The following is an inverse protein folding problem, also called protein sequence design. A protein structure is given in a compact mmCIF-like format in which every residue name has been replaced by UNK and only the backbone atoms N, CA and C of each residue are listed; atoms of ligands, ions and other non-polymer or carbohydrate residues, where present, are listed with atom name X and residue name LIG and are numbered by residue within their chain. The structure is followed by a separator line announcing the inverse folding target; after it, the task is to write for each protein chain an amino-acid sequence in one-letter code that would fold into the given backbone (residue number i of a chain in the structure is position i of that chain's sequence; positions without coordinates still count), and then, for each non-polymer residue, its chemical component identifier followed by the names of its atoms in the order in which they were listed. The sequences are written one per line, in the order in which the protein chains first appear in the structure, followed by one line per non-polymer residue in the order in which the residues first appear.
data_IF_457349473699
#
_entry.id   IF_457349473699
#
_cell.length_a   1.000
_cell.length_b   1.000
_cell.length_c   1.000
_cell.angle_alpha   90.00
_cell.angle_beta   90.00
_cell.angle_gamma   90.00
#
_symmetry.space_group_name_H-M   'P 1'
#
loop_
_entity.id
_entity.type
_entity.pdbx_description
1 polymer ?
#
# COMPACT_ATOMS: atom_id res chain seq x y z
N UNK A 1 0.49 -16.18 -19.13
CA UNK A 1 0.33 -16.04 -17.49
C UNK A 1 -0.09 -14.66 -17.27
N UNK A 2 -1.51 -14.96 -16.25
CA UNK A 2 -2.66 -14.10 -15.72
C UNK A 2 -1.49 -13.59 -14.69
N UNK A 3 -1.63 -12.28 -14.50
CA UNK A 3 -0.42 -11.88 -13.95
C UNK A 3 -1.58 -11.32 -12.52
N UNK A 4 -1.77 -11.86 -11.36
CA UNK A 4 -2.32 -11.45 -10.68
C UNK A 4 -2.05 -10.36 -9.83
N UNK A 5 -3.43 -9.27 -9.63
CA UNK A 5 -3.01 -8.08 -9.19
C UNK A 5 -3.68 -7.87 -7.60
N UNK A 6 -2.93 -7.46 -6.67
CA UNK A 6 -3.14 -7.08 -5.63
C UNK A 6 -3.52 -5.58 -5.45
N UNK A 7 -4.70 -5.43 -4.37
CA UNK A 7 -5.19 -4.23 -4.93
C UNK A 7 -5.14 -3.96 -3.25
N UNK A 8 -4.71 -2.61 -2.66
CA UNK A 8 -4.54 -2.20 -1.39
C UNK A 8 -5.76 -1.10 -1.40
N UNK A 9 -7.02 -0.42 -0.78
CA UNK A 9 -7.65 0.59 -0.41
C UNK A 9 -7.94 1.03 1.08
N UNK A 10 -7.46 2.72 0.96
CA UNK A 10 -7.98 2.50 2.64
C UNK A 10 -8.24 4.05 1.92
N UNK A 11 -9.13 4.66 2.91
CA UNK A 11 -10.64 5.98 2.78
C UNK A 11 -10.03 6.88 4.18
N UNK A 12 -9.68 8.10 4.03
CA UNK A 12 -9.86 9.03 4.93
C UNK A 12 -10.32 10.02 4.59
N UNK A 13 -11.35 10.26 5.13
CA UNK A 13 -12.40 11.52 4.87
C UNK A 13 -12.37 11.88 3.35
N UNK A 14 -12.09 12.33 2.31
CA UNK A 14 -12.52 12.74 0.77
C UNK A 14 -11.54 12.52 0.34
N UNK A 15 -10.53 11.72 0.69
CA UNK A 15 -8.97 10.96 0.55
C UNK A 15 -9.00 9.34 -0.07
N UNK A 16 -8.55 8.80 -1.06
CA UNK A 16 -8.67 8.00 -1.53
C UNK A 16 -7.22 7.30 -1.98
N UNK A 17 -6.57 6.59 -1.20
CA UNK A 17 -5.19 5.82 -1.67
C UNK A 17 -5.71 4.24 -2.00
N UNK A 18 -5.11 4.17 -3.21
CA UNK A 18 -5.08 2.86 -3.89
C UNK A 18 -3.94 2.58 -4.41
N UNK A 19 -3.76 1.12 -3.96
CA UNK A 19 -2.04 0.69 -4.54
C UNK A 19 -2.77 -0.07 -4.65
N UNK A 20 -1.87 -0.53 -6.76
CA UNK A 20 -1.73 -1.50 -7.48
C UNK A 20 -0.94 -2.38 -7.38
N UNK A 21 -0.28 -3.78 -7.20
CA UNK A 21 1.03 -3.48 -7.34
C UNK A 21 0.71 -5.81 -7.32
N UNK A 22 1.31 -6.11 -8.17
CA UNK A 22 1.28 -7.92 -8.45
C UNK A 22 2.50 -7.95 -7.09
N UNK A 23 2.76 -9.22 -7.38
CA UNK A 23 3.81 -9.95 -6.26
C UNK A 23 5.39 -9.39 -6.42
N UNK A 24 5.78 -9.23 -7.57
CA UNK A 24 7.15 -9.13 -7.84
C UNK A 24 7.43 -7.27 -7.26
N UNK A 25 6.36 -6.56 -7.51
CA UNK A 25 5.89 -5.64 -6.69
C UNK A 25 6.41 -4.96 -5.07
N UNK A 26 5.96 -6.25 -4.34
CA UNK A 26 5.70 -5.91 -2.94
C UNK A 26 6.78 -4.62 -2.50
N UNK A 27 8.24 -4.76 -2.56
CA UNK A 27 9.11 -4.15 -2.10
C UNK A 27 9.03 -2.75 -2.40
N UNK A 28 8.76 -2.68 -4.19
CA UNK A 28 8.43 -1.44 -3.72
C UNK A 28 7.19 -0.58 -3.64
N UNK A 29 6.02 -1.16 -3.69
CA UNK A 29 4.84 -0.85 -2.93
C UNK A 29 4.86 -0.63 -1.52
N UNK A 30 5.99 -0.89 -0.58
CA UNK A 30 6.56 -0.82 0.74
C UNK A 30 7.03 0.72 0.71
N UNK A 31 8.09 0.47 -0.11
CA UNK A 31 8.90 2.01 -0.14
C UNK A 31 8.07 3.35 -0.20
N UNK A 32 7.20 2.85 -1.60
CA UNK A 32 5.59 4.25 -2.09
C UNK A 32 4.82 4.35 -0.60
N UNK A 33 4.19 3.25 0.10
CA UNK A 33 3.84 3.17 1.33
C UNK A 33 4.66 4.24 2.42
N UNK A 34 5.92 4.19 2.40
CA UNK A 34 6.90 5.24 3.43
C UNK A 34 7.24 6.58 2.95
N UNK A 35 7.11 6.55 1.36
CA UNK A 35 6.99 8.08 1.17
C UNK A 35 5.65 8.84 1.09
N UNK A 36 4.73 8.15 0.81
CA UNK A 36 3.21 8.80 1.26
C UNK A 36 3.36 9.08 2.80
N UNK A 37 3.49 8.94 3.37
CA UNK A 37 3.60 8.76 5.05
C UNK A 37 4.78 9.82 5.76
N UNK A 38 5.55 10.15 4.96
CA UNK A 38 6.90 10.56 4.62
C UNK A 38 6.07 12.53 4.54
N UNK A 39 5.05 12.47 3.67
CA UNK A 39 4.77 13.60 2.74
C UNK A 39 3.68 14.22 3.85
N UNK A 40 4.03 15.77 4.21
CA UNK A 40 3.08 16.08 5.17
C UNK A 40 1.77 17.09 4.38
N UNK A 41 1.80 17.14 2.74
CA UNK A 41 0.55 17.07 2.32
C UNK A 41 -0.19 16.09 2.23
N UNK A 42 -0.37 14.94 2.50
CA UNK A 42 -0.92 13.93 2.79
C UNK A 42 -1.50 13.74 3.76
N UNK A 43 -2.84 12.99 4.16
CA UNK A 43 -3.54 12.43 5.14
C UNK A 43 -3.20 11.39 5.69
N UNK A 44 -2.19 10.72 5.10
CA UNK A 44 -1.29 9.07 4.71
C UNK A 44 -0.53 9.65 5.93
N UNK A 45 -0.80 8.64 7.06
CA UNK A 45 -0.07 8.34 8.26
C UNK A 45 1.06 7.55 7.98
N UNK A 46 2.20 7.92 9.02
CA UNK A 46 3.26 6.28 9.34
C UNK A 46 2.06 4.58 10.02
N UNK A 47 1.17 5.49 10.57
CA UNK A 47 -0.09 4.60 11.45
C UNK A 47 -0.16 3.68 10.22
N UNK A 48 -0.66 4.35 8.90
CA UNK A 48 -1.69 4.25 8.06
C UNK A 48 -0.35 2.81 6.84
N UNK A 49 0.40 3.47 7.06
CA UNK A 49 1.76 2.86 6.04
C UNK A 49 2.15 1.41 6.82
N UNK A 50 2.16 1.58 8.54
CA UNK A 50 2.36 0.21 9.01
C UNK A 50 1.57 -0.76 8.78
N UNK A 51 0.12 -0.94 8.66
CA UNK A 51 -1.27 -1.41 8.71
C UNK A 51 -0.99 -2.23 7.25
N UNK A 52 -0.93 -0.61 6.58
CA UNK A 52 -0.96 -1.51 4.81
C UNK A 52 0.29 -2.49 4.76
N UNK A 53 1.43 -2.02 5.25
CA UNK A 53 2.64 -2.99 5.08
C UNK A 53 2.60 -4.37 5.74
N UNK A 54 1.92 -4.43 6.60
CA UNK A 54 1.35 -5.87 6.92
C UNK A 54 0.70 -6.77 5.85
N UNK A 55 -0.72 -6.07 5.54
CA UNK A 55 -1.15 -6.36 4.49
C UNK A 55 -0.38 -6.99 3.15
N UNK A 56 0.20 -6.03 3.08
CA UNK A 56 1.33 -6.65 1.42
C UNK A 56 2.16 -7.56 2.35
N UNK A 57 2.52 -7.37 2.92
CA UNK A 57 3.52 -9.32 3.40
C UNK A 57 2.76 -10.35 3.62
N UNK A 58 1.56 -9.72 3.99
CA UNK A 58 0.30 -11.22 3.93
C UNK A 58 0.05 -11.75 2.86
N UNK A 59 -0.43 -10.90 1.56
CA UNK A 59 -0.83 -10.96 0.68
C UNK A 59 -0.66 -12.41 -0.19
N UNK A 60 0.12 -12.73 0.04
CA UNK A 60 0.90 -14.25 -0.32
C UNK A 60 -0.22 -15.51 0.74
N UNK A 61 -0.93 -15.50 0.48
CA UNK A 61 -1.54 -16.94 0.99
C UNK A 61 -1.20 -18.08 -0.12
N UNK A 62 -0.30 -18.97 -0.20
CA UNK A 62 -0.42 -19.93 -1.16
C UNK A 62 -1.52 -20.79 -1.65
#
# INVERSE_FOLDING_TARGET
MTQDINVLALVKGPERYIFLFDDSKRAETLRTLGRFASNPELSFTWYDAAVLSQKVRQGARP
#
